data_IF_972588584647
#
_entry.id   IF_972588584647
#
_cell.length_a   1.000
_cell.length_b   1.000
_cell.length_c   1.000
_cell.angle_alpha   90.00
_cell.angle_beta   90.00
_cell.angle_gamma   90.00
#
_symmetry.space_group_name_H-M   'P 1'
#
loop_
_entity.id
_entity.type
_entity.pdbx_description
1 polymer ?
#
# COMPACT_ATOMS: atom_id res chain seq x y z
N UNK A 1 30.32 -1.34 -5.98
CA UNK A 1 29.52 -1.95 -4.98
C UNK A 1 28.63 -0.92 -4.11
N UNK A 2 27.32 -0.98 -4.44
CA UNK A 2 26.02 -0.48 -4.38
C UNK A 2 26.09 -0.51 -2.53
N UNK A 3 26.27 0.08 -1.83
CA UNK A 3 26.57 0.47 -0.32
C UNK A 3 24.91 -0.06 -0.02
N UNK A 4 25.01 -0.98 1.00
CA UNK A 4 23.84 -1.72 1.33
C UNK A 4 23.47 -1.21 2.83
N UNK A 5 22.54 -0.15 2.78
CA UNK A 5 21.82 0.61 4.06
C UNK A 5 21.54 0.09 5.32
N UNK A 6 22.39 -0.36 5.98
CA UNK A 6 22.06 -1.62 7.12
C UNK A 6 20.71 -1.15 7.74
N UNK A 7 20.44 0.60 8.41
CA UNK A 7 19.72 1.11 8.49
C UNK A 7 18.39 1.14 7.82
N UNK A 8 17.94 1.53 6.95
CA UNK A 8 17.17 1.64 6.05
C UNK A 8 16.29 0.18 5.58
N UNK A 9 17.32 -0.96 5.51
CA UNK A 9 16.91 -2.59 5.60
C UNK A 9 16.25 -2.80 7.26
N UNK A 10 16.83 -2.24 8.17
CA UNK A 10 16.33 -2.55 9.62
C UNK A 10 14.82 -1.95 9.58
N UNK A 11 14.78 -0.91 9.50
CA UNK A 11 13.45 -0.35 9.52
C UNK A 11 12.33 -0.43 8.78
N UNK A 12 12.56 -1.10 7.69
CA UNK A 12 11.73 -2.05 6.68
C UNK A 12 11.62 -3.36 7.36
N UNK A 13 12.38 -4.07 8.08
CA UNK A 13 12.18 -5.01 8.27
C UNK A 13 11.56 -4.86 10.06
N UNK A 14 11.29 -4.38 10.36
CA UNK A 14 10.54 -3.75 11.72
C UNK A 14 9.68 -2.87 11.47
N UNK A 15 9.02 -2.70 10.37
CA UNK A 15 7.73 -2.06 9.99
C UNK A 15 6.94 -3.14 9.49
N UNK A 16 7.67 -4.32 8.85
CA UNK A 16 6.98 -5.42 8.13
C UNK A 16 6.59 -6.58 9.50
N UNK A 17 7.34 -6.29 10.41
CA UNK A 17 7.27 -7.32 11.57
C UNK A 17 5.84 -6.86 12.40
N UNK A 18 5.95 -5.08 12.68
CA UNK A 18 4.70 -4.99 13.38
C UNK A 18 3.20 -4.85 12.51
N UNK A 19 3.82 -4.84 10.84
CA UNK A 19 2.35 -5.14 10.27
C UNK A 19 2.01 -6.56 10.18
N UNK A 20 2.67 -7.31 10.28
CA UNK A 20 2.37 -8.61 10.43
C UNK A 20 1.72 -9.27 11.77
N UNK A 21 2.15 -8.75 12.65
CA UNK A 21 1.96 -8.57 13.95
C UNK A 21 0.41 -7.92 14.31
N UNK A 22 0.41 -6.92 13.49
CA UNK A 22 -1.13 -6.04 13.45
C UNK A 22 -2.13 -7.22 12.94
N UNK A 23 -1.69 -7.78 11.74
CA UNK A 23 -2.57 -8.58 11.14
C UNK A 23 -3.00 -9.78 11.64
N UNK A 24 -1.69 -10.22 12.65
CA UNK A 24 -2.21 -10.97 13.52
C UNK A 24 -3.69 -11.33 14.81
N UNK A 25 -3.57 -10.29 15.36
CA UNK A 25 -4.27 -9.45 16.55
C UNK A 25 -5.62 -9.27 15.86
N UNK A 26 -5.31 -9.01 14.96
CA UNK A 26 -7.13 -8.26 13.82
C UNK A 26 -7.36 -10.03 13.29
N UNK A 27 -6.33 -11.08 13.20
CA UNK A 27 -6.96 -12.10 12.88
C UNK A 27 -7.80 -12.90 14.40
N UNK A 28 -7.11 -12.76 15.05
CA UNK A 28 -7.17 -13.53 16.63
C UNK A 28 -8.60 -12.90 16.89
N UNK A 29 -8.76 -11.35 16.95
CA UNK A 29 -10.15 -11.04 16.89
C UNK A 29 -10.75 -10.70 16.26
N UNK A 30 -10.93 -10.53 15.09
CA UNK A 30 -11.81 -11.29 13.60
C UNK A 30 -12.20 -12.98 14.29
N UNK A 31 -11.74 -13.75 14.64
CA UNK A 31 -12.12 -15.22 14.90
C UNK A 31 -12.92 -14.99 16.52
N UNK A 32 -12.84 -13.81 16.90
CA UNK A 32 -13.30 -14.07 18.37
C UNK A 32 -12.39 -14.54 19.66
N UNK A 33 -11.54 -14.57 19.15
CA UNK A 33 -10.59 -15.61 20.14
C UNK A 33 -10.21 -14.28 21.07
N UNK A 34 -9.58 -13.13 21.16
CA UNK A 34 -9.02 -12.16 21.62
C UNK A 34 -10.29 -10.46 21.48
N UNK A 35 -10.89 -10.38 22.30
CA UNK A 35 -11.54 -8.95 23.15
C UNK A 35 -11.29 -7.50 23.57
N UNK A 36 -9.94 -7.34 24.05
CA UNK A 36 -9.21 -6.52 23.98
C UNK A 36 -9.06 -5.95 23.37
N UNK A 37 -8.08 -6.28 22.31
CA UNK A 37 -7.62 -5.63 21.15
C UNK A 37 -8.70 -5.17 20.23
N UNK A 38 -8.73 -3.47 19.71
CA UNK A 38 -9.92 -2.77 19.30
C UNK A 38 -8.69 -2.56 18.12
N UNK A 39 -8.91 -3.05 17.06
CA UNK A 39 -8.73 -2.53 15.49
C UNK A 39 -8.88 -1.01 15.23
N UNK A 40 -10.09 -0.25 15.93
CA UNK A 40 -10.23 0.92 15.14
C UNK A 40 -9.32 2.04 16.38
N UNK A 41 -8.95 1.38 17.42
CA UNK A 41 -8.53 2.03 18.37
C UNK A 41 -6.78 2.38 18.20
N UNK A 42 -6.04 1.35 17.71
CA UNK A 42 -4.86 0.45 17.20
C UNK A 42 -5.05 0.45 15.69
N UNK A 43 -4.67 1.99 15.22
CA UNK A 43 -4.88 2.05 13.72
C UNK A 43 -4.12 1.17 13.22
N UNK A 44 -4.12 0.89 12.24
CA UNK A 44 -3.00 0.59 11.32
C UNK A 44 -2.28 0.90 9.94
N UNK A 45 -3.01 2.21 10.07
CA UNK A 45 -2.64 2.78 9.06
C UNK A 45 -0.87 3.62 9.14
N UNK A 46 -0.74 4.22 10.06
CA UNK A 46 0.60 4.61 10.43
C UNK A 46 1.63 3.40 10.21
N UNK A 47 1.58 2.24 11.11
CA UNK A 47 3.08 1.12 9.91
C UNK A 47 2.34 0.69 8.88
N UNK A 48 1.32 1.08 8.00
CA UNK A 48 1.37 0.86 6.84
C UNK A 48 1.93 1.93 5.96
N UNK A 49 1.77 3.25 6.26
CA UNK A 49 2.12 4.55 6.15
C UNK A 49 4.22 4.38 6.28
N UNK A 50 4.21 3.90 7.18
CA UNK A 50 5.90 3.69 7.09
C UNK A 50 6.32 2.68 6.17
N UNK A 51 5.66 2.02 6.14
CA UNK A 51 6.25 0.45 5.29
C UNK A 51 5.74 1.13 3.79
N UNK A 52 5.37 1.98 3.20
CA UNK A 52 4.87 1.88 2.20
C UNK A 52 6.13 2.94 1.60
N UNK A 53 6.44 4.06 2.75
CA UNK A 53 7.12 5.14 2.62
C UNK A 53 8.65 4.76 2.58
N UNK A 54 9.25 3.37 3.48
CA UNK A 54 10.23 3.24 3.15
C UNK A 54 10.42 1.63 2.07
N UNK A 55 9.36 1.26 1.64
CA UNK A 55 8.98 0.19 0.15
C UNK A 55 9.64 1.13 -0.77
N UNK A 56 9.29 2.45 -1.09
CA UNK A 56 9.46 3.06 -2.20
C UNK A 56 10.89 4.18 -1.74
N UNK A 57 11.70 4.20 -0.95
CA UNK A 57 12.49 4.72 -0.54
C UNK A 57 13.66 4.00 -0.93
N UNK A 58 13.24 2.30 -0.15
CA UNK A 58 14.33 1.44 -0.71
C UNK A 58 14.35 1.00 -2.50
N UNK A 59 13.09 1.44 -3.22
CA UNK A 59 13.18 1.16 -4.58
C UNK A 59 14.42 2.13 -5.21
N UNK A 60 14.31 3.45 -5.00
CA UNK A 60 14.74 4.33 -5.46
C UNK A 60 16.32 4.35 -5.10
N UNK A 61 16.92 3.72 -4.07
CA UNK A 61 18.10 3.62 -3.33
C UNK A 61 18.77 2.27 -3.87
N UNK A 62 17.73 1.50 -4.27
CA UNK A 62 18.35 -0.04 -5.00
C UNK A 62 18.82 0.11 -6.51
N UNK A 63 18.39 1.35 -7.22
CA UNK A 63 18.76 1.47 -8.45
C UNK A 63 18.64 0.63 -9.24
N UNK A 64 17.29 -0.35 -8.95
CA UNK A 64 16.96 -1.35 -10.12
C UNK A 64 16.85 -0.54 -11.66
N UNK A 65 17.36 -1.64 -12.01
CA UNK A 65 17.04 -2.12 -13.85
C UNK A 65 15.25 -1.69 -14.06
N UNK A 66 14.62 -1.23 -14.85
CA UNK A 66 13.04 -1.06 -14.87
C UNK A 66 12.86 -2.30 -15.56
N UNK A 67 13.03 -3.36 -15.97
CA UNK A 67 12.94 -4.52 -16.45
C UNK A 67 12.08 -5.22 -15.11
N UNK A 68 13.22 -5.38 -13.81
CA UNK A 68 13.43 -6.08 -12.76
C UNK A 68 12.12 -5.48 -11.87
N UNK A 69 11.89 -3.95 -12.06
CA UNK A 69 10.79 -3.51 -10.94
C UNK A 69 9.52 -3.59 -11.98
N UNK A 70 9.13 -3.47 -13.50
CA UNK A 70 8.04 -4.40 -13.69
C UNK A 70 7.51 -5.48 -13.31
N UNK A 71 8.19 -6.28 -13.34
CA UNK A 71 8.45 -7.72 -13.24
C UNK A 71 8.32 -8.17 -11.51
N UNK A 72 8.69 -7.22 -10.53
CA UNK A 72 8.03 -7.24 -9.31
C UNK A 72 6.95 -6.48 -9.16
N UNK A 73 6.57 -5.28 -9.37
CA UNK A 73 5.47 -4.90 -9.37
C UNK A 73 3.81 -5.82 -10.45
N UNK A 74 4.16 -6.34 -10.93
CA UNK A 74 3.24 -7.52 -11.84
C UNK A 74 3.23 -8.35 -10.97
N UNK A 75 3.78 -9.12 -10.16
CA UNK A 75 3.81 -9.97 -9.35
C UNK A 75 3.49 -9.99 -7.71
N UNK A 76 3.58 -8.70 -7.38
CA UNK A 76 2.91 -7.80 -6.27
C UNK A 76 1.19 -7.83 -6.90
N UNK A 77 1.42 -7.28 -7.92
CA UNK A 77 -0.55 -6.83 -8.35
C UNK A 77 -1.27 -8.64 -8.39
N UNK A 78 -0.38 -9.64 -9.00
CA UNK A 78 -1.06 -10.83 -9.20
C UNK A 78 -1.84 -11.45 -8.04
N UNK A 79 -0.19 -11.66 -6.61
CA UNK A 79 -1.12 -11.65 -5.72
C UNK A 79 -1.85 -11.12 -5.09
N UNK A 80 -2.14 -9.78 -5.24
CA UNK A 80 -3.11 -8.45 -4.87
C UNK A 80 -4.37 -9.25 -5.41
N UNK A 81 -4.54 -9.86 -6.21
CA UNK A 81 -5.83 -10.38 -7.22
C UNK A 81 -6.35 -11.73 -6.71
N UNK A 82 -5.17 -12.44 -6.22
CA UNK A 82 -5.25 -13.46 -5.86
C UNK A 82 -6.01 -13.32 -4.02
N UNK A 83 -5.64 -12.34 -3.70
CA UNK A 83 -6.13 -11.96 -1.97
C UNK A 83 -7.30 -11.77 -2.32
N UNK A 84 -7.42 -10.61 -3.50
CA UNK A 84 -9.28 -10.39 -3.82
C UNK A 84 -10.07 -11.36 -4.26
N UNK A 85 -9.89 -12.64 -4.89
CA UNK A 85 -10.68 -13.33 -5.25
C UNK A 85 -11.13 -14.14 -3.61
N UNK A 86 -9.97 -14.76 -3.36
CA UNK A 86 -10.16 -15.48 -2.06
C UNK A 86 -10.94 -14.81 -1.09
N UNK A 87 -10.52 -13.26 -0.77
CA UNK A 87 -11.57 -12.71 0.23
C UNK A 87 -12.70 -12.70 -0.14
N UNK A 88 -13.34 -12.31 -1.55
CA UNK A 88 -14.53 -12.13 -2.58
C UNK A 88 -15.24 -13.49 -2.17
N UNK A 89 -14.77 -14.88 -2.33
CA UNK A 89 -15.01 -15.94 -2.19
C UNK A 89 -15.59 -16.12 -0.49
N UNK A 90 -14.89 -15.85 0.77
CA UNK A 90 -14.61 -16.25 1.92
C UNK A 90 -15.86 -15.21 2.32
N UNK A 91 -15.82 -14.37 2.18
CA UNK A 91 -16.34 -12.82 2.94
C UNK A 91 -16.58 -11.42 2.26
N UNK A 92 -17.89 -12.09 1.02
CA UNK A 92 -18.63 -11.13 -0.02
C UNK A 92 -18.65 -9.85 0.43
N UNK A 93 -18.78 -9.36 1.89
CA UNK A 93 -19.47 -8.00 2.47
C UNK A 93 -17.98 -7.47 2.89
N UNK A 94 -16.86 -7.72 2.34
CA UNK A 94 -15.53 -7.06 2.96
C UNK A 94 -14.08 -7.29 1.86
N UNK A 95 -14.78 -7.71 0.82
CA UNK A 95 -14.05 -8.17 -0.39
C UNK A 95 -12.59 -6.66 -1.02
N UNK A 96 -11.47 -7.40 -0.69
CA UNK A 96 -10.58 -6.10 -0.60
C UNK A 96 -10.70 -6.02 -2.26
N UNK A 97 -10.56 -4.68 -1.98
CA UNK A 97 -11.06 -4.20 -3.46
C UNK A 97 -9.62 -3.52 -4.00
N UNK A 98 -8.92 -2.71 -3.21
CA UNK A 98 -7.58 -1.90 -3.93
C UNK A 98 -6.74 -1.64 -1.82
N UNK A 99 -6.84 -3.05 -1.48
CA UNK A 99 -5.71 -3.23 -0.28
C UNK A 99 -4.26 -2.69 -0.99
N UNK A 100 -3.45 -2.88 0.39
CA UNK A 100 -1.70 -2.45 0.19
C UNK A 100 -1.16 -2.96 -1.10
N UNK A 101 -1.50 -3.98 -0.90
CA UNK A 101 -0.62 -4.57 -2.28
C UNK A 101 -0.98 -4.12 -3.70
N UNK A 102 -2.15 -3.94 -4.07
CA UNK A 102 -2.72 -3.06 -4.83
C UNK A 102 -1.83 -1.90 -5.15
N UNK A 103 -1.67 -1.28 -3.88
CA UNK A 103 -0.96 0.39 -3.63
C UNK A 103 0.73 -0.05 -4.27
N UNK A 104 1.11 -1.05 -3.66
CA UNK A 104 2.33 -0.91 -3.63
C UNK A 104 2.62 -1.67 -5.06
N UNK A 105 2.00 -2.62 -5.44
CA UNK A 105 2.37 -2.94 -6.87
C UNK A 105 2.24 -1.75 -8.02
N UNK A 106 0.96 -1.19 -7.74
CA UNK A 106 1.11 0.61 -8.76
C UNK A 106 2.18 1.26 -8.90
N UNK A 107 2.25 1.40 -7.34
CA UNK A 107 3.33 2.17 -6.80
C UNK A 107 5.01 1.86 -7.58
N UNK A 108 4.70 0.30 -7.19
CA UNK A 108 6.06 -0.11 -8.00
C UNK A 108 6.53 0.38 -9.16
N UNK A 109 5.47 -0.24 -9.72
CA UNK A 109 5.20 0.29 -12.13
C UNK A 109 5.41 1.64 -11.79
N UNK A 110 4.46 2.84 -11.55
CA UNK A 110 4.88 3.97 -11.33
C UNK A 110 6.21 4.98 -10.93
N UNK A 111 6.94 4.51 -10.30
CA UNK A 111 7.78 4.86 -10.10
C UNK A 111 9.19 4.25 -10.85
N UNK A 112 8.69 3.76 -12.02
CA UNK A 112 9.47 3.31 -12.97
C UNK A 112 10.18 4.56 -14.05
N UNK A 113 9.22 5.29 -14.20
CA UNK A 113 10.34 6.56 -15.11
C UNK A 113 11.68 7.73 -14.34
N UNK A 114 11.20 7.66 -12.51
CA UNK A 114 11.60 8.20 -11.04
C UNK A 114 12.80 7.27 -11.58
N UNK A 115 12.82 6.55 -11.69
CA UNK A 115 14.05 5.30 -11.67
C UNK A 115 14.97 5.56 -12.46
N UNK A 116 14.80 6.25 -13.89
CA UNK A 116 15.93 6.25 -14.77
C UNK A 116 16.86 7.26 -14.84
N UNK A 117 16.74 7.47 -13.74
CA UNK A 117 18.25 8.69 -13.85
C UNK A 117 18.23 10.05 -14.10
N UNK A 118 17.12 10.13 -15.14
CA UNK A 118 17.13 11.76 -15.96
C UNK A 118 16.30 12.26 -15.17
N UNK A 119 15.59 12.07 -14.06
CA UNK A 119 14.69 12.98 -13.52
C UNK A 119 15.70 13.51 -12.12
N UNK A 120 15.25 14.60 -11.88
CA UNK A 120 15.74 15.39 -10.75
C UNK A 120 15.15 14.87 -9.46
N UNK A 121 15.98 14.59 -8.67
CA UNK A 121 15.44 14.08 -6.86
C UNK A 121 14.44 15.01 -6.40
N UNK A 122 14.05 16.39 -7.04
CA UNK A 122 13.05 16.75 -6.04
C UNK A 122 11.60 16.78 -6.61
N UNK A 123 11.54 15.86 -8.15
CA UNK A 123 10.49 15.81 -8.91
C UNK A 123 9.60 14.89 -8.31
N UNK A 124 10.08 13.68 -7.93
CA UNK A 124 9.03 12.66 -7.08
C UNK A 124 8.75 13.43 -5.68
N UNK A 125 9.22 14.54 -5.08
CA UNK A 125 9.18 14.30 -3.86
C UNK A 125 7.77 15.67 -3.81
N UNK A 126 7.86 16.71 -5.43
CA UNK A 126 7.08 17.38 -5.43
C UNK A 126 5.90 16.70 -5.88
N UNK A 127 5.91 15.67 -7.09
CA UNK A 127 4.82 14.85 -7.11
C UNK A 127 4.02 14.41 -5.73
N UNK A 128 4.66 13.57 -4.69
CA UNK A 128 4.45 12.66 -3.65
C UNK A 128 4.05 14.00 -2.73
N UNK A 129 3.91 15.17 -2.70
CA UNK A 129 3.14 16.59 -2.02
C UNK A 129 2.45 16.66 -3.06
N UNK A 130 2.29 16.77 -4.49
CA UNK A 130 0.86 17.26 -4.71
C UNK A 130 -0.24 16.13 -4.30
N UNK A 131 0.03 14.72 -4.40
CA UNK A 131 -1.03 13.76 -4.45
C UNK A 131 -1.30 14.06 -3.03
N UNK A 132 -0.53 14.36 -2.01
CA UNK A 132 -0.92 14.56 -0.29
C UNK A 132 -1.79 15.51 -0.71
N UNK A 133 -1.45 16.26 -1.16
CA UNK A 133 -2.72 17.51 -1.51
C UNK A 133 -3.86 17.22 -2.13
N UNK A 134 -3.64 16.97 -3.54
CA UNK A 134 -4.70 16.50 -3.89
C UNK A 134 -6.09 15.38 -3.11
N UNK A 135 -5.23 14.64 -2.52
CA UNK A 135 -6.25 13.55 -1.25
C UNK A 135 -6.93 14.24 -0.74
N UNK A 136 -6.03 15.51 -0.21
CA UNK A 136 -6.97 16.09 0.89
C UNK A 136 -8.23 17.25 0.55
N UNK A 137 -8.06 17.53 -0.99
CA UNK A 137 -9.08 17.91 -1.77
C UNK A 137 -10.37 17.18 -2.38
N UNK A 138 -9.91 15.46 -2.41
CA UNK A 138 -10.77 15.20 -3.24
C UNK A 138 -11.32 14.01 -1.83
N UNK A 139 -11.24 14.27 -0.65
CA UNK A 139 -11.62 13.62 0.79
C UNK A 139 -13.29 13.65 0.39
N UNK A 140 -14.18 12.67 0.36
CA UNK A 140 -15.63 12.89 1.11
C UNK A 140 -16.43 12.97 -0.79
N UNK A 141 -15.26 13.01 -1.97
CA UNK A 141 -16.36 13.08 -3.10
C UNK A 141 -16.64 11.44 -3.40
N UNK A 142 -17.73 11.34 -3.60
CA UNK A 142 -18.24 10.03 -4.42
C UNK A 142 -17.93 9.39 -5.73
N UNK A 143 -17.55 8.58 -5.94
CA UNK A 143 -17.54 7.95 -7.27
C UNK A 143 -18.18 6.77 -7.85
N UNK A 144 -17.87 6.29 -9.12
CA UNK A 144 -18.32 5.31 -9.29
C UNK A 144 -17.16 4.01 -9.42
N UNK A 145 -17.36 2.44 -9.46
CA UNK A 145 -16.45 1.64 -9.47
C UNK A 145 -15.06 1.78 -9.95
N UNK A 146 -15.06 2.30 -11.58
CA UNK A 146 -13.98 2.47 -11.86
C UNK A 146 -12.71 3.72 -10.70
N UNK A 147 -13.56 4.44 -9.91
CA UNK A 147 -12.75 5.77 -8.81
C UNK A 147 -12.26 5.18 -8.03
N UNK A 148 -12.68 3.67 -7.38
CA UNK A 148 -12.17 3.12 -6.37
C UNK A 148 -10.94 3.19 -6.23
N UNK A 149 -9.81 2.96 -7.28
CA UNK A 149 -8.08 2.91 -7.13
C UNK A 149 -8.30 4.21 -6.45
N UNK A 150 -8.75 5.38 -6.78
CA UNK A 150 -8.57 7.07 -6.28
C UNK A 150 -9.18 7.23 -5.04
N UNK A 151 -9.81 6.21 -4.40
CA UNK A 151 -10.14 6.84 -3.12
C UNK A 151 -11.59 7.26 -3.38
N UNK A 152 -12.41 7.12 -4.06
CA UNK A 152 -13.38 8.16 -4.77
C UNK A 152 -14.76 6.56 -4.42
N UNK A 153 -15.29 6.21 -3.17
CA UNK A 153 -16.09 4.96 -2.74
C UNK A 153 -17.55 5.32 -3.52
N UNK A 154 -18.20 4.15 -3.87
CA UNK A 154 -19.55 4.77 -4.55
C UNK A 154 -20.57 4.98 -2.85
N UNK A 155 -21.80 5.25 -3.00
CA UNK A 155 -22.40 4.88 -1.82
C UNK A 155 -23.19 3.62 -1.56
N UNK A 156 -22.64 3.07 0.01
CA UNK A 156 -22.73 1.78 0.40
C UNK A 156 -21.34 1.08 0.06
N UNK A 157 -20.54 1.27 -0.15
CA UNK A 157 -19.35 0.33 -0.30
C UNK A 157 -18.89 0.43 1.17
N UNK A 158 -18.39 -1.19 1.42
CA UNK A 158 -17.63 -1.22 2.05
C UNK A 158 -16.08 -2.22 1.57
N UNK A 159 -15.06 -2.46 2.71
CA UNK A 159 -14.34 -3.15 2.49
C UNK A 159 -13.25 -3.51 3.80
N UNK A 160 -12.78 -4.26 4.03
CA UNK A 160 -11.50 -4.86 5.18
C UNK A 160 -10.67 -4.10 5.08
N UNK A 161 -10.10 -3.93 4.08
CA UNK A 161 -8.78 -3.29 3.48
C UNK A 161 -8.65 -2.54 2.20
N UNK A 162 -8.92 -0.80 2.41
CA UNK A 162 -9.11 -0.02 1.63
C UNK A 162 -8.02 1.05 1.38
N UNK A 163 -6.88 1.15 0.24
CA UNK A 163 -5.79 1.87 0.95
C UNK A 163 -5.69 2.31 -0.59
N UNK A 164 -6.34 3.60 -0.89
CA UNK A 164 -6.75 4.18 -2.51
C UNK A 164 -5.24 4.42 -2.92
N UNK A 165 -4.69 4.99 -3.87
CA UNK A 165 -3.72 5.87 -4.41
C UNK A 165 -3.97 7.23 -3.97
N UNK A 166 -5.17 8.33 -4.03
CA UNK A 166 -4.81 9.17 -3.72
C UNK A 166 -5.92 9.15 -2.15
#
# INVERSE_FOLDING_TARGET
MGARYYEVDAVRGTALLLMVLYHILFCLYFFGIIRWFDPQAVSGAAGATVFIFIAGLSLILAGRKPARTVKRGLQLLFFALIITAVTGIIYPQGFVVFGILHLIGCGTILAIPFLSGKVQWFIPAVSGIGIIILSCFLQGVSGNLLLLPFGMPYPGFTSIDYEPLI
#
